data_IF_800193749350
#
_entry.id   IF_800193749350
#
_cell.length_a   1.000
_cell.length_b   1.000
_cell.length_c   1.000
_cell.angle_alpha   90.00
_cell.angle_beta   90.00
_cell.angle_gamma   90.00
#
_symmetry.space_group_name_H-M   'P 1'
#
loop_
_entity.id
_entity.type
_entity.pdbx_description
1 polymer ?
#
# COMPACT_ATOMS: atom_id res chain seq x y z
N UNK A 1 -17.76 5.05 7.40
CA UNK A 1 -16.00 5.29 6.04
C UNK A 1 -15.20 5.44 6.99
N UNK A 2 -15.05 6.33 8.29
CA UNK A 2 -13.82 6.65 9.25
C UNK A 2 -13.31 4.85 9.97
N UNK A 3 -14.68 4.26 10.11
CA UNK A 3 -14.80 3.19 10.83
C UNK A 3 -13.57 1.59 9.81
N UNK A 4 -13.92 2.27 8.52
CA UNK A 4 -13.20 1.18 7.77
C UNK A 4 -11.71 1.73 7.51
N UNK A 5 -11.46 2.62 7.60
CA UNK A 5 -9.68 3.41 7.40
C UNK A 5 -9.47 2.71 9.03
N UNK A 6 -9.94 2.65 9.89
CA UNK A 6 -9.21 2.18 11.37
C UNK A 6 -9.33 0.52 11.43
N UNK A 7 -9.71 -0.13 10.62
CA UNK A 7 -9.79 -1.89 10.48
C UNK A 7 -9.31 -2.20 9.76
N UNK A 8 -8.64 -1.21 8.89
CA UNK A 8 -7.68 -1.94 7.06
C UNK A 8 -5.88 -0.89 7.75
N UNK A 9 -5.85 -1.24 8.77
CA UNK A 9 -4.23 -0.47 8.60
C UNK A 9 -3.66 -1.63 8.83
N UNK A 10 -2.63 -1.50 7.30
CA UNK A 10 -1.50 -2.42 7.52
C UNK A 10 0.20 -1.45 7.69
N UNK A 11 0.84 -2.73 8.23
CA UNK A 11 2.43 -1.76 8.85
C UNK A 11 3.15 -2.86 7.63
N UNK A 12 3.60 -1.74 6.53
CA UNK A 12 4.61 -2.09 5.80
C UNK A 12 5.87 -1.51 5.59
N UNK A 13 7.15 -2.30 4.97
CA UNK A 13 8.39 -2.06 5.09
C UNK A 13 9.47 -1.90 5.79
N UNK A 14 10.51 -2.04 6.03
CA UNK A 14 11.82 -2.57 6.63
C UNK A 14 11.51 -2.13 8.36
N UNK A 15 10.83 -0.76 8.54
CA UNK A 15 10.49 -0.86 9.96
C UNK A 15 9.64 -1.62 10.65
N UNK A 16 8.77 -2.22 9.36
CA UNK A 16 7.72 -3.52 10.25
C UNK A 16 7.95 -4.28 10.96
N UNK A 17 9.09 -4.69 10.18
CA UNK A 17 9.93 -5.90 11.40
C UNK A 17 10.44 -5.31 11.95
N UNK A 18 9.77 -4.41 13.19
CA UNK A 18 10.30 -4.08 14.89
C UNK A 18 9.56 -5.05 15.73
N UNK A 19 10.01 -6.20 16.58
CA UNK A 19 8.87 -6.75 17.55
C UNK A 19 7.78 -6.29 18.15
N UNK A 20 6.73 -6.52 18.49
CA UNK A 20 5.66 -5.99 18.94
C UNK A 20 5.22 -4.37 18.26
N UNK A 21 5.73 -4.00 17.13
CA UNK A 21 5.19 -2.63 16.64
C UNK A 21 3.79 -3.15 16.13
N UNK A 22 3.54 -4.08 15.49
CA UNK A 22 2.09 -3.77 15.23
C UNK A 22 0.79 -3.79 16.47
N UNK A 23 1.23 -4.73 17.83
CA UNK A 23 0.25 -4.47 19.02
C UNK A 23 0.37 -3.39 19.36
N UNK A 24 1.89 -2.93 19.94
CA UNK A 24 1.85 -1.34 20.37
C UNK A 24 1.33 -0.11 19.69
N UNK A 25 1.31 -0.26 18.18
CA UNK A 25 0.52 0.68 17.34
C UNK A 25 -0.91 0.21 17.64
N UNK A 26 -1.50 -0.50 17.48
CA UNK A 26 -3.18 -0.70 17.81
C UNK A 26 -3.05 -0.27 19.58
N UNK A 27 -2.94 -0.91 20.34
CA UNK A 27 -2.91 -0.69 21.65
C UNK A 27 -2.75 1.08 21.50
N UNK A 28 -1.99 1.59 21.46
CA UNK A 28 -1.68 3.00 21.17
C UNK A 28 -3.00 3.97 20.76
N UNK A 29 -3.22 3.34 19.56
CA UNK A 29 -4.25 3.60 18.51
C UNK A 29 -5.81 3.88 19.01
N UNK A 30 -6.21 2.58 19.64
CA UNK A 30 -7.27 2.29 20.45
C UNK A 30 -7.26 3.42 21.69
N UNK A 31 -6.58 3.89 22.51
CA UNK A 31 -6.30 4.79 23.76
C UNK A 31 -6.87 5.92 23.34
N UNK A 32 -6.45 6.53 21.85
CA UNK A 32 -6.68 7.64 21.62
C UNK A 32 -7.77 7.66 20.80
N UNK A 33 -8.16 6.44 20.56
CA UNK A 33 -9.32 6.90 19.56
C UNK A 33 -11.02 6.42 20.38
N UNK A 34 -12.09 7.52 19.61
CA UNK A 34 -13.13 7.29 20.19
C UNK A 34 -14.12 5.69 20.65
N UNK A 35 -14.47 5.37 21.43
CA UNK A 35 -15.45 3.96 21.67
C UNK A 35 -15.60 3.44 20.71
N UNK A 36 -16.10 4.11 19.59
CA UNK A 36 -16.98 3.60 18.48
C UNK A 36 -16.13 2.95 17.31
N UNK A 37 -14.75 3.51 17.53
CA UNK A 37 -14.07 2.75 16.64
C UNK A 37 -13.28 1.73 17.37
N UNK A 38 -13.12 0.74 16.35
CA UNK A 38 -12.06 -0.29 16.70
C UNK A 38 -10.89 -0.68 15.88
N UNK A 39 -9.71 0.20 15.97
CA UNK A 39 -8.43 -0.23 15.20
C UNK A 39 -8.55 -1.71 15.15
N UNK A 40 -8.06 -2.04 14.06
CA UNK A 40 -7.17 -3.28 13.59
C UNK A 40 -6.52 -3.23 12.58
N UNK A 41 -5.33 -4.36 12.82
CA UNK A 41 -4.48 -4.67 11.79
C UNK A 41 -5.06 -5.32 10.30
N UNK A 42 -4.78 -5.23 9.78
CA UNK A 42 -4.83 -5.89 7.91
C UNK A 42 -4.34 -6.97 8.00
N UNK A 43 -5.21 -8.30 8.17
CA UNK A 43 -4.21 -9.67 7.97
C UNK A 43 -3.49 -9.52 6.90
N UNK A 44 -2.47 -10.08 6.95
CA UNK A 44 -1.47 -10.60 5.91
C UNK A 44 -1.86 -11.76 4.66
N UNK A 45 -2.19 -11.17 3.36
CA UNK A 45 -2.50 -11.77 2.31
C UNK A 45 -2.30 -13.08 1.98
N UNK A 46 -2.78 -14.00 1.98
CA UNK A 46 -2.43 -15.81 1.82
C UNK A 46 -0.91 -15.99 1.32
N UNK A 47 -1.20 -14.86 -0.17
CA UNK A 47 0.55 -15.02 -1.15
C UNK A 47 1.25 -14.27 -0.41
N UNK A 48 1.42 -13.54 0.30
CA UNK A 48 2.63 -13.24 1.11
C UNK A 48 2.56 -13.36 2.40
N UNK A 49 3.80 -14.24 2.73
CA UNK A 49 4.30 -14.52 4.17
C UNK A 49 4.50 -13.04 4.84
N UNK A 50 4.15 -13.74 6.46
CA UNK A 50 4.75 -12.19 7.34
C UNK A 50 5.85 -12.15 7.15
N UNK A 51 7.14 -12.41 6.84
CA UNK A 51 8.48 -11.92 6.87
C UNK A 51 8.86 -11.47 5.71
N UNK A 52 7.86 -11.58 4.59
CA UNK A 52 8.10 -10.78 3.31
C UNK A 52 6.67 -9.39 3.32
N UNK A 53 6.50 -9.29 4.29
CA UNK A 53 5.81 -7.78 4.79
C UNK A 53 6.78 -6.31 4.02
N UNK A 54 8.10 -6.73 4.48
CA UNK A 54 9.10 -5.64 3.96
C UNK A 54 9.22 -5.57 2.75
N UNK A 55 8.28 -6.27 2.06
CA UNK A 55 8.76 -6.21 0.64
C UNK A 55 7.67 -6.16 -0.31
N UNK A 56 6.46 -5.84 0.52
CA UNK A 56 5.25 -5.62 -0.07
C UNK A 56 5.14 -4.44 -0.97
N UNK A 57 5.94 -3.32 -1.10
CA UNK A 57 5.62 -2.30 -2.30
C UNK A 57 6.37 -3.15 -3.14
N UNK A 58 7.44 -3.73 -3.35
CA UNK A 58 7.59 -4.26 -4.33
C UNK A 58 7.17 -5.68 -4.97
N UNK A 59 6.60 -6.79 -3.85
CA UNK A 59 5.37 -7.09 -4.88
C UNK A 59 3.79 -6.32 -5.48
N UNK A 60 3.70 -5.37 -4.65
CA UNK A 60 2.52 -4.68 -5.46
C UNK A 60 2.99 -4.02 -6.89
N UNK A 61 4.12 -3.68 -6.98
CA UNK A 61 4.76 -2.90 -8.33
C UNK A 61 4.87 -4.41 -8.89
N UNK A 62 5.26 -5.29 -8.68
CA UNK A 62 5.48 -6.82 -9.40
C UNK A 62 4.01 -6.97 -10.27
N UNK A 63 2.85 -6.95 -9.34
CA UNK A 63 1.57 -6.98 -9.57
C UNK A 63 1.12 -6.17 -10.25
N UNK A 64 1.29 -5.20 -10.35
CA UNK A 64 1.08 -3.81 -10.87
C UNK A 64 1.47 -3.74 -12.02
N UNK A 65 2.95 -4.26 -12.34
CA UNK A 65 3.11 -4.02 -13.94
C UNK A 65 2.83 -4.85 -14.90
N UNK A 66 1.98 -6.02 -14.27
CA UNK A 66 1.36 -6.79 -15.27
C UNK A 66 -0.04 -6.19 -15.25
N UNK A 67 -0.78 -5.36 -14.69
CA UNK A 67 -1.97 -4.90 -15.06
C UNK A 67 -1.58 -3.66 -15.66
N UNK A 68 -1.06 -2.65 -15.66
CA UNK A 68 -0.46 -1.33 -16.16
C UNK A 68 -0.34 -1.61 -17.85
N UNK A 69 -0.14 -2.80 -18.02
CA UNK A 69 -0.18 -3.44 -19.81
C UNK A 69 -1.40 -3.50 -20.25
N UNK A 70 -2.41 -4.03 -19.20
CA UNK A 70 -3.93 -4.05 -20.31
C UNK A 70 -4.49 -2.63 -20.12
N UNK A 71 -3.88 -1.58 -19.26
CA UNK A 71 -4.73 -0.60 -18.95
C UNK A 71 -3.93 1.09 -19.78
N UNK A 72 -3.27 -0.06 -20.46
CA UNK A 72 -2.37 1.36 -21.54
C UNK A 72 -1.43 2.35 -20.70
N UNK A 73 -1.69 2.19 -19.84
CA UNK A 73 -0.92 3.32 -18.63
C UNK A 73 0.79 3.49 -18.80
N UNK A 74 1.30 2.71 -19.35
CA UNK A 74 2.43 3.31 -20.11
C UNK A 74 2.73 4.25 -21.02
N UNK A 75 4.05 4.63 -20.25
CA UNK A 75 4.76 6.05 -20.89
C UNK A 75 5.73 4.95 -22.20
N UNK A 76 5.04 5.28 -23.14
CA UNK A 76 6.25 5.38 -24.37
C UNK A 76 7.39 6.14 -24.74
N UNK A 77 8.38 5.59 -25.40
CA UNK A 77 9.24 6.81 -26.04
C UNK A 77 8.70 7.74 -26.59
N UNK A 78 7.78 7.22 -27.71
CA UNK A 78 6.97 8.47 -28.21
C UNK A 78 6.15 8.90 -27.90
N UNK A 79 5.48 8.75 -26.58
CA UNK A 79 4.38 9.99 -25.57
C UNK A 79 5.86 10.73 -24.71
N UNK A 80 6.68 10.76 -24.46
CA UNK A 80 7.99 11.51 -23.83
C UNK A 80 8.16 12.49 -25.09
N UNK A 81 8.66 12.07 -25.89
CA UNK A 81 8.96 12.80 -27.00
C UNK A 81 8.47 13.97 -27.48
N UNK A 82 7.06 13.82 -27.43
CA UNK A 82 5.87 14.75 -28.06
C UNK A 82 5.49 15.11 -27.00
N UNK A 83 4.95 14.41 -25.64
CA UNK A 83 3.98 15.55 -24.72
C UNK A 83 5.81 15.71 -23.43
N UNK A 84 6.91 15.17 -23.59
CA UNK A 84 7.96 15.67 -22.79
C UNK A 84 7.24 15.14 -20.97
N UNK A 85 7.91 15.30 -20.00
CA UNK A 85 7.92 15.22 -18.50
C UNK A 85 6.21 15.23 -18.30
N UNK A 86 5.74 16.32 -18.80
CA UNK A 86 4.35 16.18 -18.77
C UNK A 86 3.17 14.81 -19.49
N UNK A 87 3.61 14.39 -20.60
CA UNK A 87 2.70 13.12 -20.36
C UNK A 87 2.58 12.40 -18.98
N UNK A 88 2.92 12.83 -17.93
CA UNK A 88 2.49 11.98 -16.43
C UNK A 88 1.45 12.17 -16.10
N UNK A 89 1.08 13.24 -16.69
CA UNK A 89 -0.46 14.21 -15.95
C UNK A 89 -1.67 13.37 -16.87
N UNK A 90 -1.48 12.45 -18.11
CA UNK A 90 -2.42 11.81 -18.78
C UNK A 90 -2.27 10.04 -18.73
N UNK A 91 -0.98 9.99 -18.12
CA UNK A 91 -0.90 8.13 -17.86
C UNK A 91 -0.84 7.71 -16.58
N UNK A 92 -0.29 8.64 -15.84
CA UNK A 92 -0.10 8.28 -14.28
C UNK A 92 -1.48 8.10 -13.71
N UNK A 93 -2.21 7.42 -13.04
CA UNK A 93 -3.31 7.04 -12.01
C UNK A 93 -3.09 7.15 -10.58
#
# INVERSE_FOLDING_TARGET
MLQAFAENILLCGGGSCIPDLGTTFVTELQSVSPPSLQPAMCPCPDYMPEHTLKYSSWMGAAILSKMVFQQNQHITKLDYEEAGPMVVHKKCC
#
